data_IF_048942993119
#
_entry.id   IF_048942993119
#
_cell.length_a   1.000
_cell.length_b   1.000
_cell.length_c   1.000
_cell.angle_alpha   90.00
_cell.angle_beta   90.00
_cell.angle_gamma   90.00
#
_symmetry.space_group_name_H-M   'P 1'
#
loop_
_entity.id
_entity.type
_entity.pdbx_description
1 polymer ?
#
# COMPACT_ATOMS: atom_id res chain seq x y z
N UNK A 1 -24.94 41.44 -50.50
CA UNK A 1 -23.76 41.52 -50.28
C UNK A 1 -22.85 40.64 -49.14
N UNK A 2 -23.11 39.30 -49.08
CA UNK A 2 -22.18 38.45 -48.31
C UNK A 2 -22.09 37.13 -48.50
N UNK A 3 -21.48 36.76 -49.62
CA UNK A 3 -21.33 34.81 -49.91
C UNK A 3 -20.38 34.40 -48.75
N UNK A 4 -20.71 33.56 -48.35
CA UNK A 4 -19.35 32.18 -47.82
C UNK A 4 -20.30 31.21 -46.53
N UNK A 5 -20.11 29.95 -47.19
CA UNK A 5 -19.29 29.10 -47.75
C UNK A 5 -19.58 27.62 -46.77
N UNK A 6 -20.04 26.58 -47.79
CA UNK A 6 -19.88 25.11 -47.56
C UNK A 6 -18.15 24.76 -46.44
N UNK A 7 -18.53 23.72 -46.02
CA UNK A 7 -17.88 22.73 -45.68
C UNK A 7 -18.21 21.59 -44.32
N UNK A 8 -18.99 20.46 -44.09
CA UNK A 8 -18.18 19.08 -44.80
C UNK A 8 -17.02 18.99 -43.89
N UNK A 9 -17.25 18.46 -42.44
CA UNK A 9 -16.07 17.24 -42.30
C UNK A 9 -16.38 16.57 -40.88
N UNK A 10 -16.35 15.28 -41.23
CA UNK A 10 -16.46 14.45 -40.27
C UNK A 10 -15.60 13.96 -38.96
N UNK A 11 -15.87 13.45 -38.04
CA UNK A 11 -15.14 12.53 -36.68
C UNK A 11 -15.89 11.75 -36.04
N UNK A 12 -15.82 10.44 -36.38
CA UNK A 12 -15.74 9.28 -35.61
C UNK A 12 -14.86 8.76 -34.53
N UNK A 13 -15.34 8.71 -33.86
CA UNK A 13 -14.28 8.41 -32.59
C UNK A 13 -14.46 6.96 -32.09
N UNK A 14 -13.53 6.27 -32.87
CA UNK A 14 -13.51 4.98 -32.28
C UNK A 14 -12.67 5.06 -30.68
N UNK A 15 -13.93 4.51 -30.46
CA UNK A 15 -13.53 3.93 -28.76
C UNK A 15 -12.10 3.02 -28.62
N UNK A 16 -11.14 2.96 -29.06
CA UNK A 16 -10.01 1.99 -28.82
C UNK A 16 -10.01 1.00 -27.70
N UNK A 17 -11.23 -0.46 -27.31
CA UNK A 17 -10.77 -0.63 -25.92
C UNK A 17 -9.48 -0.96 -25.69
N UNK A 18 -8.39 -1.02 -25.26
CA UNK A 18 -6.85 -1.88 -24.96
C UNK A 18 -7.85 -2.79 -23.82
N UNK A 19 -7.36 -4.10 -23.93
CA UNK A 19 -6.99 -4.70 -22.72
C UNK A 19 -6.01 -5.14 -23.32
N UNK A 20 -4.79 -4.51 -22.51
CA UNK A 20 -3.15 -5.16 -21.98
C UNK A 20 -3.68 -6.01 -21.08
N UNK A 21 -4.06 -6.93 -21.35
CA UNK A 21 -3.67 -8.64 -21.02
C UNK A 21 -2.41 -9.01 -21.48
N UNK A 22 -1.28 -8.99 -21.06
CA UNK A 22 0.08 -9.19 -21.06
C UNK A 22 0.97 -10.41 -19.54
N UNK A 23 -0.16 -11.75 -20.19
CA UNK A 23 0.83 -12.94 -19.74
C UNK A 23 2.07 -12.62 -19.89
N UNK A 24 3.25 -12.53 -19.28
CA UNK A 24 4.37 -13.16 -19.18
C UNK A 24 5.40 -13.14 -18.23
N UNK A 25 5.73 -14.12 -18.29
CA UNK A 25 6.69 -14.97 -16.73
C UNK A 25 8.01 -13.69 -16.46
N UNK A 26 7.87 -13.05 -15.38
CA UNK A 26 9.62 -12.57 -14.84
C UNK A 26 8.99 -12.41 -13.11
N UNK A 27 9.23 -13.59 -12.00
CA UNK A 27 8.50 -13.27 -11.03
C UNK A 27 8.92 -12.39 -10.42
N UNK A 28 8.72 -10.63 -10.51
CA UNK A 28 9.09 -9.83 -10.06
C UNK A 28 8.01 -8.70 -10.66
N UNK A 29 7.12 -8.52 -9.53
CA UNK A 29 6.13 -7.82 -9.84
C UNK A 29 6.05 -5.72 -9.92
N UNK A 30 5.03 -5.45 -10.96
CA UNK A 30 6.05 -4.29 -11.59
C UNK A 30 5.81 -3.10 -9.79
N UNK A 31 7.30 -2.61 -9.92
CA UNK A 31 7.73 -2.48 -8.23
C UNK A 31 6.90 -0.92 -8.08
N UNK A 32 5.99 -0.96 -8.64
CA UNK A 32 5.19 0.56 -7.98
C UNK A 32 6.18 2.05 -8.51
N UNK A 33 5.60 3.03 -8.90
CA UNK A 33 6.16 4.17 -9.00
C UNK A 33 6.05 5.52 -8.04
N UNK A 34 5.65 5.09 -6.77
CA UNK A 34 5.98 5.55 -5.52
C UNK A 34 7.29 6.71 -5.59
N UNK A 35 6.60 7.54 -5.61
CA UNK A 35 7.60 9.17 -5.08
C UNK A 35 8.81 8.32 -3.98
N UNK A 36 10.29 8.97 -4.09
CA UNK A 36 11.00 8.13 -3.31
C UNK A 36 10.77 8.64 -1.72
N UNK A 37 11.33 7.78 -0.73
CA UNK A 37 10.85 8.00 0.59
C UNK A 37 9.48 8.00 1.00
N UNK A 38 8.89 7.88 -0.04
CA UNK A 38 6.91 7.94 0.69
C UNK A 38 6.80 6.10 -0.04
N UNK A 39 5.23 6.03 0.92
CA UNK A 39 4.11 5.05 0.65
C UNK A 39 3.12 5.67 0.25
N UNK A 40 2.54 5.30 -1.00
CA UNK A 40 0.98 5.67 -1.74
C UNK A 40 -0.27 4.92 -1.84
N UNK A 41 -1.03 4.77 -1.55
CA UNK A 41 -2.39 3.88 -1.77
C UNK A 41 -3.33 4.55 -1.79
N UNK A 42 -4.78 3.94 -2.08
CA UNK A 42 -6.26 4.48 -2.36
C UNK A 42 -6.78 3.51 -0.56
N UNK A 43 -7.15 4.05 0.16
CA UNK A 43 -8.22 3.75 1.47
C UNK A 43 -9.62 4.14 1.11
N UNK A 44 -10.87 2.90 0.75
CA UNK A 44 -11.73 2.79 0.42
C UNK A 44 -11.68 4.20 -0.78
N UNK A 45 -10.74 3.97 -2.03
CA UNK A 45 -10.78 4.94 -2.58
C UNK A 45 -10.40 6.58 -2.76
N UNK A 46 -10.07 6.60 -1.42
CA UNK A 46 -9.84 7.98 -1.23
C UNK A 46 -7.92 7.86 -1.21
N UNK A 47 -6.76 8.89 -1.92
CA UNK A 47 -5.76 8.48 -1.73
C UNK A 47 -5.31 9.17 -0.95
N UNK A 48 -4.30 8.07 -0.62
CA UNK A 48 -3.21 8.40 0.53
C UNK A 48 -2.01 8.43 -0.07
N UNK A 49 -0.88 9.49 0.84
CA UNK A 49 0.43 9.40 0.62
C UNK A 49 0.93 10.06 1.85
N UNK A 50 2.22 9.01 2.36
CA UNK A 50 3.14 9.64 3.64
C UNK A 50 3.99 10.75 3.16
N UNK A 51 4.56 11.21 4.48
CA UNK A 51 5.79 11.67 4.17
C UNK A 51 6.94 11.17 4.58
N UNK A 52 8.13 11.53 3.38
CA UNK A 52 9.52 11.27 3.80
C UNK A 52 10.20 10.99 4.61
N UNK A 53 9.95 11.91 5.78
CA UNK A 53 10.74 11.72 7.24
C UNK A 53 9.81 11.01 7.95
N UNK A 54 8.58 10.71 7.61
CA UNK A 54 8.08 9.42 8.80
C UNK A 54 7.60 8.53 7.92
N UNK A 55 8.54 8.04 7.30
CA UNK A 55 8.30 6.61 6.04
C UNK A 55 9.49 5.48 6.04
N UNK A 56 9.92 4.80 6.42
CA UNK A 56 10.63 3.70 6.42
C UNK A 56 10.82 2.53 6.67
N UNK A 57 11.81 1.76 5.76
CA UNK A 57 11.65 0.05 5.91
C UNK A 57 13.09 -0.20 6.81
N UNK A 58 12.78 -1.24 7.91
CA UNK A 58 13.94 -1.96 8.81
C UNK A 58 13.86 -3.15 8.61
N UNK A 59 15.01 -3.57 7.98
CA UNK A 59 15.17 -5.18 8.09
C UNK A 59 15.94 -5.73 9.69
N UNK A 60 15.10 -6.60 10.08
CA UNK A 60 15.79 -6.65 11.38
C UNK A 60 16.14 -8.29 11.53
N UNK A 61 17.05 -8.92 12.15
CA UNK A 61 17.58 -10.59 12.10
C UNK A 61 16.94 -10.89 13.54
N UNK A 62 16.57 -12.00 13.40
CA UNK A 62 15.62 -12.64 14.31
C UNK A 62 16.39 -13.93 14.62
N UNK A 63 15.92 -14.92 15.43
CA UNK A 63 16.70 -15.85 15.74
C UNK A 63 15.86 -16.93 14.77
N UNK A 64 14.88 -17.06 14.01
CA UNK A 64 14.01 -17.80 13.28
C UNK A 64 14.03 -17.29 11.75
N UNK A 65 15.13 -16.32 11.39
CA UNK A 65 15.09 -15.14 9.84
C UNK A 65 15.51 -14.01 10.35
N UNK A 66 14.96 -13.39 9.13
CA UNK A 66 14.97 -11.76 9.25
C UNK A 66 13.03 -11.16 9.28
N UNK A 67 12.98 -10.07 9.90
CA UNK A 67 11.55 -9.61 9.62
C UNK A 67 12.02 -8.28 8.76
N UNK A 68 10.76 -7.62 8.03
CA UNK A 68 10.75 -6.57 7.39
C UNK A 68 9.49 -5.74 8.48
N UNK A 69 9.80 -4.75 8.78
CA UNK A 69 9.06 -3.50 9.44
C UNK A 69 8.97 -2.36 8.51
N UNK A 70 7.87 -1.84 7.88
CA UNK A 70 7.12 -1.24 7.40
C UNK A 70 6.74 0.14 7.91
N UNK A 71 6.96 1.18 8.44
CA UNK A 71 6.00 2.30 8.85
C UNK A 71 6.21 3.34 7.82
N UNK A 72 4.83 3.90 7.95
CA UNK A 72 4.77 5.29 6.55
C UNK A 72 3.18 6.16 7.07
N UNK A 73 3.79 7.04 7.81
CA UNK A 73 2.40 8.17 8.55
C UNK A 73 2.26 9.60 6.97
N UNK A 74 1.08 10.01 7.44
CA UNK A 74 1.30 11.17 7.08
C UNK A 74 0.52 12.49 8.00
N UNK A 75 0.62 13.17 7.53
CA UNK A 75 0.69 14.81 8.32
C UNK A 75 -1.07 15.17 9.04
N UNK A 76 -1.65 14.01 8.96
CA UNK A 76 -3.41 14.27 8.82
C UNK A 76 -3.41 12.87 9.88
N UNK A 77 -2.34 12.35 10.21
CA UNK A 77 -2.32 11.30 11.63
C UNK A 77 -2.48 9.86 11.32
N UNK A 78 -2.85 9.60 10.08
CA UNK A 78 -2.97 8.49 9.57
C UNK A 78 -1.53 7.86 9.07
N UNK A 79 -1.47 6.26 9.36
CA UNK A 79 -0.36 5.61 8.63
C UNK A 79 -0.61 4.48 8.21
N UNK A 80 0.15 3.73 7.85
CA UNK A 80 0.52 2.18 7.47
C UNK A 80 1.64 1.77 8.08
N UNK A 81 1.28 0.26 8.33
CA UNK A 81 2.30 -0.37 9.40
C UNK A 81 2.36 -1.66 8.92
N UNK A 82 3.79 -2.21 8.53
CA UNK A 82 3.44 -3.80 7.90
C UNK A 82 4.56 -4.27 8.57
N UNK A 83 4.24 -5.65 9.28
CA UNK A 83 5.48 -6.53 9.75
C UNK A 83 5.45 -8.43 9.28
N UNK A 84 6.30 -8.41 8.31
CA UNK A 84 6.88 -9.30 7.28
C UNK A 84 7.99 -10.29 8.07
N UNK A 85 7.28 -11.33 8.49
CA UNK A 85 8.26 -12.41 9.20
C UNK A 85 8.73 -13.21 7.73
N UNK A 86 9.68 -13.85 8.56
CA UNK A 86 10.45 -14.92 7.25
C UNK A 86 10.94 -13.99 6.11
N UNK A 87 11.56 -12.93 6.07
CA UNK A 87 11.65 -12.05 5.37
C UNK A 87 12.60 -12.59 4.45
N UNK A 88 12.67 -12.75 3.11
CA UNK A 88 13.85 -13.28 2.03
C UNK A 88 14.18 -12.87 1.24
N UNK A 89 13.85 -11.12 0.98
CA UNK A 89 14.07 -10.21 -0.15
C UNK A 89 12.88 -10.39 -0.93
N UNK A 90 13.45 -9.85 -2.32
CA UNK A 90 12.28 -10.06 -3.67
C UNK A 90 11.51 -11.00 -3.20
N UNK A 91 10.05 -10.72 -3.44
CA UNK A 91 8.86 -11.37 -3.52
C UNK A 91 7.34 -11.43 -2.60
N UNK A 92 6.51 -11.85 -2.88
CA UNK A 92 5.51 -11.83 -2.63
C UNK A 92 5.40 -12.45 -0.97
N UNK A 93 4.41 -11.90 -0.47
CA UNK A 93 3.93 -11.81 1.35
C UNK A 93 2.50 -11.91 1.30
N UNK A 94 2.05 -13.10 1.66
CA UNK A 94 0.54 -12.84 1.85
C UNK A 94 0.57 -12.57 3.24
N UNK A 95 -1.45 -11.88 3.43
CA UNK A 95 -2.01 -11.61 4.79
C UNK A 95 -3.04 -12.53 4.77
N UNK A 96 -2.45 -13.45 4.94
CA UNK A 96 -3.44 -14.79 5.38
C UNK A 96 -3.85 -15.48 6.95
N UNK A 97 -4.65 -15.06 7.21
CA UNK A 97 -5.11 -15.89 8.59
C UNK A 97 -5.39 -17.10 8.87
N UNK A 98 -5.22 -17.81 8.11
CA UNK A 98 -5.54 -18.91 8.01
C UNK A 98 -4.21 -19.74 8.44
N UNK A 99 -3.04 -18.78 7.64
CA UNK A 99 -1.90 -19.33 8.93
C UNK A 99 -1.50 -19.51 10.37
N UNK A 100 -1.04 -20.18 10.91
CA UNK A 100 -1.29 -20.74 12.06
C UNK A 100 0.32 -19.68 12.96
N UNK A 101 1.31 -19.67 12.02
CA UNK A 101 2.50 -19.34 12.75
C UNK A 101 3.04 -18.01 11.59
N UNK A 102 3.83 -17.15 12.46
CA UNK A 102 4.30 -16.00 11.87
C UNK A 102 3.63 -15.41 10.54
N UNK A 103 2.51 -15.07 11.05
CA UNK A 103 1.54 -14.36 10.34
C UNK A 103 1.43 -13.30 9.89
N UNK A 104 2.08 -12.81 8.11
CA UNK A 104 2.16 -11.46 8.17
C UNK A 104 1.31 -10.33 8.65
N UNK A 105 1.78 -9.39 9.01
CA UNK A 105 0.56 -8.02 9.27
C UNK A 105 1.04 -6.76 8.38
N UNK A 106 -0.50 -6.81 8.31
CA UNK A 106 -0.97 -5.11 7.14
C UNK A 106 -1.45 -4.23 8.22
N UNK A 107 -1.41 -3.22 8.80
CA UNK A 107 -2.36 -2.43 9.28
C UNK A 107 -2.41 -0.77 8.95
N UNK A 108 -3.62 -0.40 8.69
CA UNK A 108 -3.87 1.14 8.86
C UNK A 108 -4.50 1.99 10.14
N UNK A 109 -4.31 2.59 10.12
CA UNK A 109 -4.84 3.82 11.10
C UNK A 109 -4.79 5.02 10.74
N UNK A 110 -5.99 5.34 11.90
CA UNK A 110 -6.68 6.64 11.52
C UNK A 110 -6.18 7.07 13.34
N UNK A 111 -5.97 8.89 13.19
CA UNK A 111 -5.43 9.44 14.34
C UNK A 111 -6.30 10.70 14.85
N UNK A 112 -7.68 10.74 15.36
CA UNK A 112 -8.40 12.07 15.34
C UNK A 112 -8.05 12.82 16.30
N UNK A 113 -7.31 13.74 15.97
CA UNK A 113 -6.33 14.63 17.18
C UNK A 113 -7.10 15.35 17.59
N UNK A 114 -7.41 15.69 18.96
CA UNK A 114 -8.19 16.56 19.67
C UNK A 114 -6.79 17.91 19.83
N UNK A 115 -6.93 19.47 19.22
CA UNK A 115 -6.06 20.10 19.42
C UNK A 115 -6.37 20.69 20.68
N UNK A 116 -7.72 20.88 21.43
CA UNK A 116 -7.89 21.30 22.33
C UNK A 116 -8.06 20.57 23.68
N UNK A 117 -7.60 19.57 23.52
CA UNK A 117 -7.33 18.81 24.83
C UNK A 117 -6.75 17.04 24.21
N UNK A 118 -5.46 17.21 24.00
CA UNK A 118 -4.63 15.99 23.65
C UNK A 118 -5.03 14.89 23.81
N UNK A 119 -5.12 14.72 25.37
CA UNK A 119 -5.70 13.05 25.89
C UNK A 119 -6.84 13.04 25.62
N UNK A 120 -7.70 13.86 24.59
CA UNK A 120 -8.94 12.93 24.37
C UNK A 120 -8.85 12.29 22.74
N UNK A 121 -7.90 13.14 22.12
CA UNK A 121 -7.52 12.05 20.77
C UNK A 121 -8.04 10.26 20.56
N UNK A 122 -8.64 10.46 19.84
CA UNK A 122 -8.87 8.92 19.52
C UNK A 122 -7.67 8.10 18.45
N UNK A 123 -7.56 6.69 18.57
CA UNK A 123 -6.89 6.30 17.33
C UNK A 123 -7.85 4.48 16.87
N UNK A 124 -7.97 4.64 15.76
CA UNK A 124 -8.66 3.65 15.35
C UNK A 124 -7.27 2.57 14.49
N UNK A 125 -7.51 1.08 14.85
CA UNK A 125 -6.57 0.42 13.67
C UNK A 125 -6.94 -0.79 13.09
N UNK A 126 -7.04 -0.77 11.72
CA UNK A 126 -7.61 -1.91 10.79
C UNK A 126 -6.34 -2.60 10.51
N UNK A 127 -6.69 -3.63 10.80
CA UNK A 127 -5.77 -5.10 10.78
C UNK A 127 -5.93 -6.20 9.82
N UNK A 128 -4.93 -6.51 8.96
CA UNK A 128 -4.69 -7.57 8.00
C UNK A 128 -3.73 -8.84 8.97
N UNK A 129 -3.87 -10.04 8.66
CA UNK A 129 -5.29 -10.96 8.01
C UNK A 129 -6.18 -10.73 9.20
N UNK A 130 -7.67 -10.87 9.03
CA UNK A 130 -8.86 -10.79 9.90
C UNK A 130 -8.97 -12.02 9.34
N UNK A 131 -9.98 -12.55 10.21
CA UNK A 131 -10.68 -14.00 10.06
C UNK A 131 -9.45 -15.31 9.73
N UNK A 132 -10.18 -16.32 9.50
CA UNK A 132 -9.40 -17.46 8.62
C UNK A 132 -8.87 -17.55 7.12
N UNK A 133 -9.01 -16.28 6.25
CA UNK A 133 -9.00 -16.29 5.49
C UNK A 133 -7.99 -15.54 4.79
N UNK A 134 -7.22 -15.35 3.42
CA UNK A 134 -6.41 -14.57 2.56
C UNK A 134 -7.27 -13.41 2.22
N UNK A 135 -6.61 -12.40 2.62
CA UNK A 135 -7.18 -10.81 2.72
C UNK A 135 -6.31 -9.83 1.84
N UNK A 136 -5.16 -10.35 0.95
CA UNK A 136 -4.38 -9.69 0.38
C UNK A 136 -2.64 -10.57 0.16
N UNK A 137 -2.16 -9.21 -0.03
CA UNK A 137 -0.23 -9.07 -0.01
C UNK A 137 0.29 -8.25 -0.35
N UNK A 138 1.60 -7.90 0.18
CA UNK A 138 2.66 -6.99 0.05
C UNK A 138 3.78 -7.85 -0.77
N UNK A 139 4.47 -6.93 -2.16
CA UNK A 139 4.81 -7.20 -2.76
C UNK A 139 6.42 -6.58 -3.10
N UNK A 140 7.13 -7.50 -2.84
CA UNK A 140 8.56 -6.25 -2.62
C UNK A 140 9.40 -6.76 -3.88
N UNK A 141 9.48 -5.70 -4.96
CA UNK A 141 10.03 -5.66 -6.36
C UNK A 141 11.59 -5.56 -6.46
N UNK A 142 12.05 -4.79 -5.55
CA UNK A 142 13.15 -4.24 -5.45
C UNK A 142 13.93 -4.12 -4.17
N UNK A 143 14.96 -4.40 -3.53
CA UNK A 143 15.98 -4.54 -2.37
C UNK A 143 17.20 -3.89 -2.77
N UNK A 144 17.83 -3.03 -2.05
CA UNK A 144 19.49 -3.04 -2.51
C UNK A 144 19.82 -2.54 -1.07
N UNK A 145 21.09 -2.04 -0.99
CA UNK A 145 21.54 -1.35 0.39
C UNK A 145 20.73 -0.41 1.37
N UNK A 146 19.86 0.37 0.56
CA UNK A 146 19.73 1.73 0.81
C UNK A 146 17.86 1.91 0.92
N UNK A 147 17.44 0.92 -0.15
CA UNK A 147 16.24 1.30 -0.55
C UNK A 147 15.47 -0.17 -0.94
N UNK A 148 14.49 -0.37 -0.60
CA UNK A 148 13.22 -0.86 -0.94
C UNK A 148 12.04 -0.49 -1.58
N UNK A 149 11.55 -1.31 -2.55
CA UNK A 149 10.44 -0.79 -3.36
C UNK A 149 9.33 -2.17 -3.39
N UNK A 150 8.05 -1.89 -3.94
CA UNK A 150 7.45 -2.32 -3.42
C UNK A 150 5.65 -2.26 -4.05
N UNK A 151 4.73 -3.12 -4.09
CA UNK A 151 3.26 -3.03 -3.94
C UNK A 151 2.07 -3.33 -2.91
N UNK A 152 1.33 -3.09 -3.02
CA UNK A 152 0.30 -3.96 -1.84
C UNK A 152 -0.57 -3.75 -2.07
N UNK A 153 -1.94 -5.04 -1.83
CA UNK A 153 -2.94 -4.29 -1.78
C UNK A 153 -3.94 -5.75 -0.67
N UNK A 154 -4.94 -4.90 0.12
CA UNK A 154 -5.21 -6.08 0.68
C UNK A 154 -6.58 -5.13 1.57
N UNK A 155 -7.43 -5.92 2.34
CA UNK A 155 -8.14 -5.53 3.28
C UNK A 155 -8.01 -5.95 4.45
N UNK A 156 -8.97 -4.72 5.40
CA UNK A 156 -8.44 -4.80 6.43
C UNK A 156 -9.50 -4.33 7.45
N UNK A 157 -9.38 -4.98 9.05
CA UNK A 157 -10.63 -4.88 9.67
C UNK A 157 -10.60 -4.46 10.91
N UNK A 158 -11.25 -3.37 11.53
CA UNK A 158 -11.40 -2.67 12.56
C UNK A 158 -11.68 -3.81 14.27
N UNK A 159 -11.04 -4.79 13.71
CA UNK A 159 -11.38 -5.86 15.09
C UNK A 159 -11.87 -5.47 17.12
N UNK A 160 -11.23 -3.94 17.05
CA UNK A 160 -10.99 -3.68 18.48
C UNK A 160 -12.11 -2.50 18.54
N UNK A 161 -12.87 -2.32 17.73
CA UNK A 161 -14.13 -1.09 17.60
C UNK A 161 -15.16 -1.01 17.01
N UNK A 162 -15.62 -0.25 15.27
CA UNK A 162 -16.68 -0.66 14.73
C UNK A 162 -16.93 -1.90 13.93
N UNK A 163 -16.03 -2.54 13.24
CA UNK A 163 -16.06 -4.13 13.14
C UNK A 163 -16.04 -3.58 11.34
N UNK A 164 -15.79 -2.57 11.18
CA UNK A 164 -15.75 -1.97 9.66
C UNK A 164 -14.06 -2.44 8.93
N UNK A 165 -14.36 -2.38 7.78
CA UNK A 165 -13.74 -3.03 7.16
C UNK A 165 -12.93 -2.16 5.74
N UNK A 166 -12.17 -1.80 5.90
CA UNK A 166 -10.91 -0.75 4.66
C UNK A 166 -10.62 -1.54 3.54
N UNK A 167 -10.76 -0.99 2.32
CA UNK A 167 -10.23 -1.86 0.84
C UNK A 167 -8.82 -0.78 1.02
N UNK A 168 -7.46 -1.27 0.53
CA UNK A 168 -6.61 -0.72 0.29
C UNK A 168 -5.75 -1.48 -1.04
N UNK A 169 -6.07 -0.28 -1.79
CA UNK A 169 -5.64 -0.55 -3.35
C UNK A 169 -4.80 0.53 -4.24
N UNK A 170 -4.99 0.19 -5.01
CA UNK A 170 -3.24 0.97 -5.94
C UNK A 170 -2.08 1.44 -4.88
N UNK A 171 -1.69 0.13 -3.71
CA UNK A 171 -0.70 0.57 -2.81
C UNK A 171 0.91 0.62 -3.66
N UNK A 172 1.98 1.06 -3.24
CA UNK A 172 2.92 1.24 -3.96
C UNK A 172 3.99 2.15 -3.03
N UNK A 173 5.03 1.53 -2.77
CA UNK A 173 6.14 1.92 -1.43
C UNK A 173 7.54 2.31 -2.31
N UNK A 174 8.37 3.34 -2.03
CA UNK A 174 10.01 3.45 -2.40
C UNK A 174 10.44 3.93 -0.99
N UNK A 175 11.02 3.21 0.15
CA UNK A 175 11.38 3.73 1.20
C UNK A 175 13.19 3.40 1.32
N UNK A 176 14.02 4.25 1.87
CA UNK A 176 14.52 4.08 2.73
C UNK A 176 14.74 2.84 3.44
N UNK A 177 16.00 2.17 3.71
CA UNK A 177 16.55 1.38 5.11
C UNK A 177 16.96 1.45 5.77
N UNK A 178 16.27 1.78 7.21
CA UNK A 178 17.07 1.71 8.44
C UNK A 178 18.20 0.78 8.93
N UNK A 179 18.95 0.80 8.92
CA UNK A 179 20.11 -0.40 9.40
C UNK A 179 20.18 0.27 10.69
N UNK A 180 20.07 -1.09 11.98
CA UNK A 180 20.12 -1.12 13.59
C UNK A 180 21.67 -1.56 13.59
#
# INVERSE_FOLDING_TARGET
>A
MRKLKQSILSVTIITVMMFLSCSSSDDGGNGGDAPTGTLVAKVDGASYQSMEISSSATIASTPTGQSLLIVASNSDGNAFSFTIFGYDGVGTYDFDGSVLSAVNVGSYTETAVNLSNPANSTTEIWQAPYENSYVGSLSVSEETDTHLKGTFEFTCKNLNGDQSVKTISDGEFNLGIQNN
#
